data_IF_235983852351
#
_entry.id   IF_235983852351
#
_cell.length_a   1.000
_cell.length_b   1.000
_cell.length_c   1.000
_cell.angle_alpha   90.00
_cell.angle_beta   90.00
_cell.angle_gamma   90.00
#
_symmetry.space_group_name_H-M   'P 1'
#
loop_
_entity.id
_entity.type
_entity.pdbx_description
1 polymer ?
#
# COMPACT_ATOMS: atom_id res chain seq x y z
N UNK A 1 -5.30 0.12 -16.31
CA UNK A 1 -7.06 0.23 -16.60
C UNK A 1 -7.42 1.54 -17.40
N UNK A 2 -8.30 1.40 -18.54
CA UNK A 2 -8.86 2.04 -19.45
C UNK A 2 -9.55 3.05 -18.59
N UNK A 3 -9.50 3.86 -18.69
CA UNK A 3 -10.87 5.11 -18.84
C UNK A 3 -11.58 5.42 -20.08
N UNK A 4 -12.74 5.92 -19.91
CA UNK A 4 -13.87 6.18 -21.41
C UNK A 4 -13.38 7.48 -21.89
N UNK A 5 -12.65 8.30 -21.02
CA UNK A 5 -12.97 9.65 -21.18
C UNK A 5 -10.64 9.64 -21.66
N UNK A 6 -10.43 9.91 -22.99
CA UNK A 6 -9.10 10.28 -23.22
C UNK A 6 -8.64 11.23 -23.05
N UNK A 7 -9.24 12.16 -21.96
CA UNK A 7 -8.33 12.89 -21.33
C UNK A 7 -7.91 12.90 -20.34
N UNK A 8 -8.63 12.12 -19.18
CA UNK A 8 -8.66 11.90 -17.97
C UNK A 8 -8.10 10.45 -17.55
N UNK A 9 -6.84 9.68 -17.42
CA UNK A 9 -6.72 7.96 -17.45
C UNK A 9 -6.54 7.94 -16.23
N UNK A 10 -7.66 7.03 -15.53
CA UNK A 10 -7.77 7.39 -13.87
C UNK A 10 -7.24 5.52 -14.08
N UNK A 11 -5.91 5.15 -12.77
CA UNK A 11 -5.46 3.81 -12.85
C UNK A 11 -5.43 3.46 -10.85
N UNK A 12 -6.06 2.21 -10.30
CA UNK A 12 -5.84 1.80 -9.08
C UNK A 12 -3.79 0.83 -9.27
N UNK A 13 -2.86 1.12 -8.70
CA UNK A 13 -2.13 0.39 -8.75
C UNK A 13 -2.11 -0.39 -7.38
N UNK A 14 -1.78 -1.64 -7.60
CA UNK A 14 -1.92 -3.07 -6.58
C UNK A 14 -0.72 -3.38 -6.66
N UNK A 15 0.10 -3.63 -4.99
CA UNK A 15 1.18 -4.13 -4.61
C UNK A 15 0.45 -5.08 -3.14
N UNK A 16 0.35 -6.36 -3.77
CA UNK A 16 -0.39 -7.00 -2.92
C UNK A 16 0.39 -7.73 -1.79
N UNK A 17 1.44 -7.87 -2.32
CA UNK A 17 2.83 -8.05 -1.63
C UNK A 17 3.65 -7.01 -1.20
N UNK A 18 2.91 -5.73 -1.41
CA UNK A 18 3.76 -4.45 -0.87
C UNK A 18 4.38 -4.14 -2.02
N UNK A 19 5.40 -2.82 -1.41
CA UNK A 19 5.68 -2.07 -2.35
C UNK A 19 7.35 -2.06 -1.68
N UNK A 20 8.19 -2.42 -2.78
CA UNK A 20 9.89 -2.26 -2.18
C UNK A 20 10.33 -1.18 -2.82
N UNK A 21 10.89 -0.25 -2.19
CA UNK A 21 11.69 0.98 -2.34
C UNK A 21 13.02 0.97 -3.77
N UNK A 22 13.26 -0.13 -3.34
CA UNK A 22 14.95 -0.75 -3.83
C UNK A 22 14.67 -1.49 -5.46
N UNK A 23 13.47 -1.76 -5.85
CA UNK A 23 12.47 -2.65 -6.97
C UNK A 23 11.75 -2.34 -7.73
N UNK A 24 10.63 -1.47 -7.19
CA UNK A 24 9.47 -1.08 -7.37
C UNK A 24 9.55 0.52 -7.51
N UNK A 25 10.25 1.50 -7.42
CA UNK A 25 10.18 2.50 -7.61
C UNK A 25 10.08 3.30 -9.24
N UNK A 26 11.19 2.49 -9.67
CA UNK A 26 11.17 3.30 -11.38
C UNK A 26 9.75 2.48 -11.87
N UNK A 27 9.08 1.44 -11.61
CA UNK A 27 7.44 0.95 -12.49
C UNK A 27 6.62 2.19 -11.85
N UNK A 28 6.63 2.70 -10.75
CA UNK A 28 5.87 3.82 -10.34
C UNK A 28 5.92 5.03 -11.03
N UNK A 29 7.17 5.37 -11.25
CA UNK A 29 7.93 6.48 -11.52
C UNK A 29 7.44 6.45 -13.40
N UNK A 30 7.32 5.07 -14.11
CA UNK A 30 7.23 5.16 -14.94
C UNK A 30 5.41 5.07 -15.67
N UNK A 31 4.92 4.54 -14.10
CA UNK A 31 3.72 5.12 -14.44
C UNK A 31 3.11 6.49 -14.44
N UNK A 32 3.82 7.05 -13.36
CA UNK A 32 3.66 8.42 -13.27
C UNK A 32 3.95 9.18 -14.37
N UNK A 33 4.77 9.04 -15.13
CA UNK A 33 5.72 9.61 -16.73
C UNK A 33 4.67 9.37 -17.40
N UNK A 34 3.78 8.31 -17.16
CA UNK A 34 3.15 7.88 -18.63
C UNK A 34 2.03 9.07 -19.50
N UNK A 35 2.42 9.04 -20.97
CA UNK A 35 1.71 9.77 -21.84
C UNK A 35 0.31 9.31 -21.98
N UNK A 36 -1.16 9.30 -22.28
CA UNK A 36 -1.41 11.08 -21.68
C UNK A 36 -1.43 10.28 -19.83
N UNK A 37 -1.28 11.70 -19.27
CA UNK A 37 -1.13 11.41 -17.32
C UNK A 37 -2.05 10.41 -16.76
N UNK A 38 -1.71 9.74 -16.01
CA UNK A 38 -2.01 8.90 -14.96
C UNK A 38 -2.74 9.42 -13.65
N UNK A 39 -4.15 10.11 -12.92
CA UNK A 39 -5.04 9.99 -12.10
C UNK A 39 -5.04 8.73 -11.16
N UNK A 40 -3.96 8.79 -9.95
CA UNK A 40 -4.12 7.22 -9.69
C UNK A 40 -5.20 7.48 -8.52
N UNK A 41 -6.46 6.36 -8.56
CA UNK A 41 -7.30 6.85 -7.44
C UNK A 41 -7.33 6.26 -6.69
N UNK A 42 -6.68 5.26 -6.29
CA UNK A 42 -6.64 4.10 -5.43
C UNK A 42 -5.25 3.36 -5.10
N UNK A 43 -4.83 3.19 -4.28
CA UNK A 43 -3.57 2.30 -3.84
C UNK A 43 -3.76 1.04 -3.36
N UNK A 44 -3.59 -0.39 -3.57
CA UNK A 44 -4.29 -1.39 -3.02
C UNK A 44 -3.04 -2.29 -2.27
N UNK A 45 -2.40 -2.08 -0.75
CA UNK A 45 -1.23 -2.12 -0.17
C UNK A 45 -1.56 -2.92 0.89
N UNK A 46 -0.62 -4.03 1.55
CA UNK A 46 -1.15 -4.47 3.04
C UNK A 46 -0.54 -3.32 4.08
N UNK A 47 -1.21 -3.33 5.49
CA UNK A 47 -0.53 -3.00 6.32
C UNK A 47 0.61 -3.49 7.08
N UNK A 48 0.49 -4.83 7.19
CA UNK A 48 0.96 -5.76 7.92
C UNK A 48 2.38 -5.91 7.16
N UNK A 49 3.57 -6.29 7.80
CA UNK A 49 4.91 -6.91 7.40
C UNK A 49 4.66 -8.35 7.64
N UNK A 50 5.20 -9.37 6.67
CA UNK A 50 4.94 -11.05 6.95
C UNK A 50 6.19 -11.17 6.66
N UNK A 51 6.89 -12.08 7.14
CA UNK A 51 8.66 -13.03 7.10
C UNK A 51 7.87 -14.25 6.76
N UNK A 52 8.99 -15.05 6.61
CA UNK A 52 9.04 -16.45 6.02
C UNK A 52 10.90 -17.06 6.39
N UNK A 53 10.99 -17.77 7.77
CA UNK A 53 12.01 -17.78 7.76
C UNK A 53 12.65 -16.63 7.94
N UNK A 54 12.61 -15.95 8.39
CA UNK A 54 13.15 -15.07 9.27
C UNK A 54 13.19 -13.74 7.55
N UNK A 55 12.83 -13.73 6.82
CA UNK A 55 13.12 -13.30 5.26
C UNK A 55 11.72 -11.99 4.84
N UNK A 56 12.12 -10.70 4.45
CA UNK A 56 10.93 -10.01 4.83
C UNK A 56 9.81 -10.44 3.13
N UNK A 57 9.04 -11.17 3.30
CA UNK A 57 7.96 -10.93 2.18
C UNK A 57 6.71 -10.19 1.54
N UNK A 58 6.35 -9.39 2.56
CA UNK A 58 5.63 -8.33 3.38
C UNK A 58 6.54 -7.03 3.55
N UNK A 59 6.91 -5.68 3.32
CA UNK A 59 7.03 -4.80 3.95
C UNK A 59 5.90 -3.56 4.91
N UNK A 60 4.96 -3.88 4.36
CA UNK A 60 3.76 -3.24 4.76
C UNK A 60 3.97 -1.62 5.09
N UNK A 61 3.24 -1.18 5.92
CA UNK A 61 2.31 0.24 6.40
C UNK A 61 3.66 1.19 6.14
N UNK A 62 5.08 0.96 6.47
CA UNK A 62 6.10 1.93 5.75
C UNK A 62 6.31 2.26 4.57
N UNK A 63 6.49 1.01 3.85
CA UNK A 63 6.66 1.38 2.72
C UNK A 63 5.53 1.50 1.60
N UNK A 64 4.33 1.12 2.09
CA UNK A 64 2.73 1.19 1.37
C UNK A 64 2.83 2.99 1.95
N UNK A 65 3.50 3.56 2.97
CA UNK A 65 3.34 5.36 2.86
C UNK A 65 4.41 5.82 1.74
N UNK A 66 5.35 5.46 1.48
CA UNK A 66 6.17 6.25 0.46
C UNK A 66 5.28 5.70 -1.08
N UNK A 67 4.86 4.63 -0.97
CA UNK A 67 4.33 4.57 -2.25
C UNK A 67 3.53 5.93 -2.39
N UNK A 68 2.60 6.19 -1.23
CA UNK A 68 1.30 6.76 -1.17
C UNK A 68 1.81 8.29 -1.61
N UNK A 69 2.78 8.70 -0.89
CA UNK A 69 3.49 10.14 -1.20
C UNK A 69 3.68 10.15 -2.62
N UNK A 70 4.25 8.86 -3.34
CA UNK A 70 4.85 8.91 -4.78
C UNK A 70 4.35 9.13 -5.75
N UNK A 71 3.17 8.38 -5.35
CA UNK A 71 1.72 8.13 -6.21
C UNK A 71 0.58 8.81 -5.89
N UNK A 72 0.43 9.23 -4.69
CA UNK A 72 -0.63 10.53 -4.23
C UNK A 72 -1.85 9.77 -5.11
N UNK A 73 -2.65 8.71 -4.43
CA UNK A 73 -3.86 8.48 -4.28
C UNK A 73 -4.41 9.26 -3.19
N UNK A 74 -5.99 8.88 -3.74
CA UNK A 74 -6.50 9.83 -2.84
C UNK A 74 -7.13 8.65 -1.90
N UNK A 75 -6.90 7.18 -1.94
CA UNK A 75 -7.06 5.89 -1.44
C UNK A 75 -6.78 4.97 -1.25
N UNK A 76 -6.57 4.29 0.25
CA UNK A 76 -5.15 3.28 0.39
C UNK A 76 -6.56 1.93 0.49
N UNK A 77 -6.52 1.36 -0.01
CA UNK A 77 -7.41 -0.36 0.15
C UNK A 77 -7.03 -0.92 0.74
N UNK A 78 -6.97 -1.62 2.05
CA UNK A 78 -5.99 -3.12 2.42
C UNK A 78 -6.41 -4.05 1.97
N UNK A 79 -5.40 -4.81 1.52
CA UNK A 79 -6.14 -5.85 0.24
C UNK A 79 -5.00 -7.22 0.66
N UNK A 80 -3.86 -7.43 2.09
CA UNK A 80 -2.89 -7.71 2.42
C UNK A 80 -2.89 -8.01 3.81
N UNK A 81 -3.67 -7.90 4.51
CA UNK A 81 -3.53 -8.27 5.69
C UNK A 81 -4.49 -9.04 6.05
N UNK A 82 -5.12 -9.80 5.66
CA UNK A 82 -5.49 -11.38 5.76
C UNK A 82 -5.11 -12.25 6.52
N UNK A 83 -5.94 -13.01 7.42
CA UNK A 83 -4.71 -13.71 8.51
C UNK A 83 -5.02 -14.98 7.38
N UNK A 84 -3.73 -15.50 7.22
CA UNK A 84 -3.76 -16.67 6.10
C UNK A 84 -3.47 -18.10 7.90
N UNK A 85 -4.11 -19.03 7.78
CA UNK A 85 -4.33 -19.47 8.45
C UNK A 85 -3.01 -20.73 7.90
N UNK A 86 -1.81 -20.98 8.65
CA UNK A 86 -1.05 -21.28 8.01
C UNK A 86 -1.17 -22.70 8.65
N UNK A 87 -0.92 -24.43 8.17
CA UNK A 87 -0.69 -25.39 8.70
C UNK A 87 0.46 -26.18 8.45
N UNK A 88 0.97 -27.31 8.91
CA UNK A 88 2.29 -28.07 8.86
C UNK A 88 3.64 -27.20 9.43
N UNK A 89 4.71 -27.27 8.54
CA UNK A 89 6.35 -27.18 8.87
C UNK A 89 6.40 -25.81 8.53
N UNK A 90 5.50 -24.79 7.65
CA UNK A 90 5.41 -23.31 7.12
C UNK A 90 5.20 -22.75 8.12
N UNK A 91 3.97 -23.09 9.26
CA UNK A 91 3.80 -22.10 10.57
C UNK A 91 5.14 -21.77 11.21
N UNK A 92 6.03 -22.93 11.54
CA UNK A 92 7.44 -22.28 12.30
C UNK A 92 8.25 -21.58 11.83
N UNK A 93 8.35 -20.85 10.49
CA UNK A 93 9.00 -20.18 10.23
C UNK A 93 8.09 -18.28 9.71
N UNK A 94 7.03 -18.71 9.61
CA UNK A 94 5.82 -17.19 9.91
C UNK A 94 5.69 -16.81 10.66
N UNK A 95 6.18 -14.99 10.41
CA UNK A 95 5.76 -14.29 11.58
C UNK A 95 5.05 -12.97 10.78
N UNK A 96 3.84 -12.60 11.12
CA UNK A 96 3.55 -11.23 11.00
C UNK A 96 3.16 -10.52 11.78
N UNK A 97 3.83 -8.88 11.66
CA UNK A 97 3.58 -7.99 12.49
C UNK A 97 2.17 -6.56 11.74
N UNK A 98 1.72 -6.64 12.58
CA UNK A 98 1.15 -6.11 12.63
C UNK A 98 0.78 -4.58 12.92
N UNK A 99 0.94 -3.72 12.02
CA UNK A 99 1.04 -2.27 12.03
C UNK A 99 -0.17 -1.54 11.75
N UNK A 100 -1.00 -0.03 12.40
CA UNK A 100 -1.72 0.41 11.87
C UNK A 100 -1.08 2.15 11.16
N UNK A 101 -2.13 2.53 10.36
CA UNK A 101 -1.69 3.73 9.80
C UNK A 101 -1.12 4.76 11.03
N UNK A 102 -2.10 4.91 11.82
CA UNK A 102 -1.61 5.67 13.21
C UNK A 102 -0.04 5.30 13.80
N UNK A 103 0.16 3.74 13.87
CA UNK A 103 1.27 3.59 14.64
C UNK A 103 2.44 3.95 13.35
N UNK A 104 2.48 4.04 11.80
CA UNK A 104 3.17 4.87 11.17
C UNK A 104 3.16 6.25 11.07
N UNK A 105 2.18 7.00 11.27
CA UNK A 105 2.54 8.40 11.75
C UNK A 105 2.88 8.69 12.33
N UNK A 106 3.07 8.35 14.04
CA UNK A 106 3.58 8.65 14.85
C UNK A 106 4.86 8.44 15.38
N UNK A 107 5.21 7.17 13.90
CA UNK A 107 7.10 6.62 13.90
C UNK A 107 7.64 7.57 12.98
N UNK A 108 6.94 8.38 12.49
CA UNK A 108 7.61 9.47 11.23
C UNK A 108 7.11 10.54 12.45
N UNK A 109 6.13 11.11 12.81
CA UNK A 109 6.17 12.17 14.09
C UNK A 109 7.58 12.27 14.88
N UNK A 110 7.96 11.05 15.40
CA UNK A 110 8.99 10.95 16.38
C UNK A 110 10.25 10.99 15.44
N UNK A 111 10.50 10.27 14.15
CA UNK A 111 11.81 10.72 13.29
C UNK A 111 12.17 12.04 12.59
N UNK A 112 11.09 12.48 12.90
CA UNK A 112 11.23 14.03 11.53
C UNK A 112 11.09 15.24 12.68
N UNK A 113 10.80 15.29 13.91
CA UNK A 113 10.17 16.18 14.74
C UNK A 113 9.51 17.00 14.32
N UNK A 114 8.48 17.25 12.95
CA UNK A 114 8.10 17.97 12.43
C UNK A 114 6.47 17.88 12.45
N UNK A 115 5.94 18.84 12.70
CA UNK A 115 4.43 19.17 13.06
C UNK A 115 3.36 18.37 12.29
N UNK A 116 2.49 17.61 13.52
CA UNK A 116 1.39 16.61 13.61
C UNK A 116 0.85 16.61 12.35
N UNK A 117 0.73 17.49 11.12
CA UNK A 117 -0.11 17.62 10.37
C UNK A 117 0.40 17.01 8.66
N UNK A 118 0.81 15.69 9.30
CA UNK A 118 1.32 14.80 8.11
C UNK A 118 -0.59 14.18 7.13
N UNK A 119 -0.65 14.74 6.20
CA UNK A 119 -1.57 14.31 5.22
C UNK A 119 -1.97 12.39 5.45
N UNK A 120 -3.63 12.42 5.91
CA UNK A 120 -3.54 10.93 6.38
C UNK A 120 -3.87 10.14 5.34
N UNK A 121 -3.56 8.89 4.82
CA UNK A 121 -4.68 8.17 3.63
C UNK A 121 -5.74 7.66 4.13
N UNK A 122 -6.59 8.26 3.00
CA UNK A 122 -8.05 7.41 3.32
C UNK A 122 -7.90 6.32 3.66
N UNK A 123 -8.13 5.36 4.63
CA UNK A 123 -7.86 4.06 4.77
C UNK A 123 -9.09 3.39 4.32
N UNK A 124 -9.55 2.08 2.82
CA UNK A 124 -10.41 1.90 3.37
C UNK A 124 -10.54 0.40 3.66
N UNK A 125 -11.04 -0.45 4.09
CA UNK A 125 -10.72 -2.07 4.20
C UNK A 125 -12.35 -2.42 3.95
N UNK A 126 -12.48 -3.47 2.61
CA UNK A 126 -13.19 -3.98 2.18
C UNK A 126 -13.19 -5.03 2.38
N UNK A 127 -14.44 -5.48 2.98
CA UNK A 127 -14.98 -7.27 3.32
C UNK A 127 -14.80 -8.11 2.15
N UNK A 128 -14.89 -9.46 2.39
CA UNK A 128 -15.03 -10.81 1.36
C UNK A 128 -16.28 -10.46 0.80
N UNK A 129 -16.31 -10.11 -0.64
CA UNK A 129 -17.85 -10.10 -1.32
C UNK A 129 -18.03 -8.64 -1.06
N UNK A 130 -17.69 -8.06 -0.65
CA UNK A 130 -17.80 -6.19 -0.64
C UNK A 130 -17.39 -5.35 -2.09
N UNK A 131 -17.91 -4.36 -2.15
CA UNK A 131 -17.69 -3.64 -3.31
C UNK A 131 -17.62 -1.83 -2.82
N UNK A 132 -16.36 -1.51 -2.89
CA UNK A 132 -16.29 0.12 -2.90
C UNK A 132 -16.14 0.72 -4.29
N UNK A 133 -17.09 1.97 -4.26
CA UNK A 133 -16.82 3.10 -5.82
C UNK A 133 -15.77 4.14 -5.41
N UNK A 134 -15.11 3.95 -6.19
CA UNK A 134 -14.21 5.32 -6.06
C UNK A 134 -14.59 6.65 -6.86
N UNK A 135 -14.09 7.69 -6.00
CA UNK A 135 -15.00 8.90 -6.75
C UNK A 135 -13.29 10.03 -7.32
#
# INVERSE_FOLDING_TARGET
MWSHDDENHEAVISFPHGFRLDRDTSVVEGILGASPPLRILAMMHPLKESFVWGSLMSPGVRNGFQLWRVAGPNYWVNTGDMEFIYAGVFIWGIYDKRHTLDWALKLKQNETRVDANLARPDLINIENGACYVLE
#
